data_IF_373356055536
#
_entry.id   IF_373356055536
#
_cell.length_a   1.000
_cell.length_b   1.000
_cell.length_c   1.000
_cell.angle_alpha   90.00
_cell.angle_beta   90.00
_cell.angle_gamma   90.00
#
_symmetry.space_group_name_H-M   'P 1'
#
loop_
_entity.id
_entity.type
_entity.pdbx_description
1 polymer ?
#
# COMPACT_ATOMS: atom_id res chain seq x y z
N UNK A 1 36.91 9.30 7.76
CA UNK A 1 36.20 8.38 6.82
C UNK A 1 35.01 7.61 7.46
N UNK A 2 34.25 8.60 7.94
CA UNK A 2 32.95 8.25 8.87
C UNK A 2 31.62 9.07 8.21
N UNK A 3 31.54 9.97 7.20
CA UNK A 3 30.39 10.75 6.73
C UNK A 3 30.42 9.57 5.28
N UNK A 4 30.84 8.71 4.59
CA UNK A 4 30.87 7.70 3.78
C UNK A 4 29.66 6.77 3.96
N UNK A 5 29.68 5.93 5.15
CA UNK A 5 29.14 5.02 6.07
C UNK A 5 27.60 5.40 6.25
N UNK A 6 27.77 6.71 6.65
CA UNK A 6 26.36 7.40 7.25
C UNK A 6 25.39 7.61 6.41
N UNK A 7 26.09 8.41 5.32
CA UNK A 7 25.25 9.51 4.16
C UNK A 7 24.36 7.86 3.44
N UNK A 8 25.11 6.75 3.30
CA UNK A 8 24.18 6.15 2.03
C UNK A 8 23.47 5.01 2.50
N UNK A 9 23.46 5.16 4.26
CA UNK A 9 22.20 3.93 4.93
C UNK A 9 21.34 5.24 5.08
N UNK A 10 21.00 6.11 5.21
CA UNK A 10 19.91 7.21 5.98
C UNK A 10 19.43 7.61 4.63
N UNK A 11 20.08 8.30 3.32
CA UNK A 11 19.47 8.29 2.18
C UNK A 11 19.00 6.88 1.57
N UNK A 12 19.44 5.94 1.33
CA UNK A 12 18.63 4.76 0.69
C UNK A 12 17.07 4.35 1.73
N UNK A 13 17.27 4.69 3.03
CA UNK A 13 15.89 4.39 3.78
C UNK A 13 15.26 5.42 3.79
N UNK A 14 15.67 6.30 3.53
CA UNK A 14 14.54 7.61 3.06
C UNK A 14 14.04 7.52 1.39
N UNK A 15 14.56 6.96 0.65
CA UNK A 15 13.89 6.41 -0.24
C UNK A 15 12.87 5.90 -0.45
N UNK A 16 13.61 4.40 0.67
CA UNK A 16 12.70 3.61 0.62
C UNK A 16 11.58 3.40 1.50
N UNK A 17 11.49 4.62 2.60
CA UNK A 17 9.60 5.06 3.11
C UNK A 17 9.11 5.93 2.06
N UNK A 18 10.08 6.46 1.04
CA UNK A 18 9.26 7.11 0.20
C UNK A 18 8.24 6.29 -0.62
N UNK A 19 9.28 4.86 -1.02
CA UNK A 19 8.73 4.33 -2.39
C UNK A 19 7.35 3.54 -1.50
N UNK A 20 7.80 3.15 -0.33
CA UNK A 20 6.99 2.20 0.49
C UNK A 20 5.51 2.62 0.77
N UNK A 21 5.48 3.86 1.09
CA UNK A 21 4.17 5.18 1.10
C UNK A 21 3.60 5.10 0.17
N UNK A 22 4.15 5.52 -1.42
CA UNK A 22 3.84 5.97 -2.54
C UNK A 22 4.05 4.60 -3.54
N UNK A 23 4.26 3.71 -3.43
CA UNK A 23 4.46 2.29 -4.55
C UNK A 23 3.34 1.53 -3.73
N UNK A 24 3.27 1.22 -2.35
CA UNK A 24 2.42 0.68 -1.43
C UNK A 24 1.04 0.37 -1.92
N UNK A 25 0.28 1.43 -2.01
CA UNK A 25 -1.07 1.43 -2.70
C UNK A 25 -1.00 1.09 -4.03
N UNK A 26 -0.06 1.40 -4.95
CA UNK A 26 0.40 0.73 -6.55
C UNK A 26 0.17 -0.50 -6.63
N UNK A 27 1.28 -1.10 -5.42
CA UNK A 27 1.08 -2.36 -5.54
C UNK A 27 -0.16 -3.63 -5.23
N UNK A 28 -0.62 -2.92 -4.31
CA UNK A 28 -2.10 -3.26 -3.56
C UNK A 28 -3.09 -3.40 -4.84
N UNK A 29 -3.25 -2.37 -5.55
CA UNK A 29 -3.95 -2.05 -6.50
C UNK A 29 -4.07 -2.89 -7.57
N UNK A 30 -2.64 -3.10 -8.17
CA UNK A 30 -2.09 -3.71 -9.32
C UNK A 30 -2.22 -5.24 -9.05
N UNK A 31 -1.60 -6.12 -7.19
CA UNK A 31 -2.08 -7.16 -6.97
C UNK A 31 -3.18 -7.46 -7.57
N UNK A 32 -4.41 -6.88 -6.70
CA UNK A 32 -5.94 -6.81 -6.40
C UNK A 32 -6.23 -7.32 -8.23
N UNK A 33 -5.89 -6.52 -9.21
CA UNK A 33 -6.48 -6.47 -10.24
C UNK A 33 -5.76 -7.94 -10.60
N UNK A 34 -4.42 -8.49 -10.51
CA UNK A 34 -3.89 -9.88 -10.92
C UNK A 34 -4.80 -11.00 -10.66
N UNK A 35 -5.03 -11.09 -9.25
CA UNK A 35 -5.79 -12.13 -7.85
C UNK A 35 -6.85 -12.05 -7.76
N UNK A 36 -7.34 -11.11 -8.16
CA UNK A 36 -8.61 -11.24 -8.28
C UNK A 36 -9.93 -11.11 -9.37
N UNK A 37 -10.78 -11.56 -9.75
CA UNK A 37 -11.93 -10.84 -10.58
C UNK A 37 -12.71 -10.08 -9.90
N UNK A 38 -12.38 -9.52 -9.28
CA UNK A 38 -13.60 -8.63 -8.57
C UNK A 38 -13.80 -7.03 -9.01
N UNK A 39 -14.54 -6.31 -9.07
CA UNK A 39 -13.89 -4.75 -9.54
C UNK A 39 -14.24 -3.79 -8.79
N UNK A 40 -12.59 -3.61 -8.36
CA UNK A 40 -12.95 -1.79 -7.53
C UNK A 40 -13.89 -1.03 -7.40
N UNK A 41 -14.71 -0.74 -6.76
CA UNK A 41 -15.47 0.80 -6.81
C UNK A 41 -14.31 1.95 -6.81
N UNK A 42 -14.62 2.72 -7.60
CA UNK A 42 -14.11 3.98 -7.77
C UNK A 42 -14.03 4.64 -7.27
N UNK A 43 -15.11 5.26 -6.53
CA UNK A 43 -15.23 6.05 -5.09
C UNK A 43 -14.50 5.47 -4.01
N UNK A 44 -14.18 4.29 -3.61
CA UNK A 44 -13.80 4.33 -2.73
C UNK A 44 -12.01 3.51 -2.46
N UNK A 45 -11.76 3.38 -3.83
CA UNK A 45 -10.19 3.10 -4.60
C UNK A 45 -9.15 4.42 -3.66
N UNK A 46 -9.59 5.85 -4.00
CA UNK A 46 -8.60 6.95 -3.78
C UNK A 46 -8.74 6.90 -2.07
N UNK A 47 -9.80 6.82 -1.05
CA UNK A 47 -10.67 6.90 -0.04
C UNK A 47 -9.48 5.36 0.87
N UNK A 48 -9.10 4.36 0.26
CA UNK A 48 -8.13 2.86 0.92
C UNK A 48 -6.53 3.29 0.47
N UNK A 49 -6.15 3.90 -0.46
CA UNK A 49 -5.34 4.71 -0.92
C UNK A 49 -4.33 5.07 -0.32
N UNK A 50 -5.21 6.41 0.41
CA UNK A 50 -4.84 7.55 1.15
C UNK A 50 -5.06 6.79 2.82
N UNK A 51 -5.83 5.47 3.21
CA UNK A 51 -6.14 5.43 4.41
C UNK A 51 -4.92 4.36 4.78
N UNK A 52 -4.53 3.66 3.55
CA UNK A 52 -3.40 2.09 3.92
C UNK A 52 -1.92 2.80 4.20
N UNK A 53 -1.57 4.01 4.04
CA UNK A 53 -0.46 4.89 3.92
C UNK A 53 -0.63 5.26 5.78
N UNK A 54 -1.66 5.96 6.36
CA UNK A 54 -1.86 6.34 7.26
C UNK A 54 -2.06 5.02 8.83
N UNK A 55 -2.96 3.83 8.23
CA UNK A 55 -2.69 2.96 8.53
C UNK A 55 -1.28 2.17 8.82
N UNK A 56 -0.59 2.09 7.98
CA UNK A 56 1.10 1.63 8.20
C UNK A 56 1.67 2.22 9.07
N UNK A 57 1.50 3.42 8.57
CA UNK A 57 2.17 4.90 9.91
C UNK A 57 2.09 4.31 11.32
N UNK A 58 0.51 4.29 11.44
CA UNK A 58 -0.06 4.30 12.74
C UNK A 58 0.60 2.89 13.24
N UNK A 59 0.51 1.60 12.74
CA UNK A 59 1.17 0.32 12.96
C UNK A 59 2.68 0.27 13.43
N UNK A 60 3.37 1.19 12.04
CA UNK A 60 4.75 1.11 12.93
C UNK A 60 4.93 1.74 13.80
N UNK A 61 4.24 3.12 14.12
CA UNK A 61 4.80 3.97 15.23
C UNK A 61 4.17 2.83 16.89
N UNK A 62 2.88 2.35 16.80
CA UNK A 62 2.73 1.52 17.71
C UNK A 62 3.72 0.22 17.86
N UNK A 63 4.64 -0.06 17.14
CA UNK A 63 5.35 -1.36 17.18
C UNK A 63 6.52 -1.10 17.28
N UNK A 64 7.09 0.41 16.62
CA UNK A 64 8.00 0.37 17.88
C UNK A 64 8.24 1.41 19.23
N UNK A 65 6.86 1.82 20.04
CA UNK A 65 6.40 1.41 21.25
C UNK A 65 6.44 1.13 21.91
N UNK A 66 5.91 -0.57 21.55
CA UNK A 66 5.86 -1.74 22.41
C UNK A 66 6.76 -2.79 22.41
N UNK A 67 7.24 -2.97 20.83
CA UNK A 67 8.24 -4.21 20.24
C UNK A 67 9.49 -3.61 19.95
N UNK A 68 9.97 -2.55 20.30
CA UNK A 68 11.20 -1.64 19.66
C UNK A 68 11.46 -1.59 18.17
N UNK A 69 10.38 -2.48 17.24
CA UNK A 69 10.88 -3.45 16.14
C UNK A 69 10.19 -2.01 14.61
N UNK A 70 11.18 -1.46 14.04
CA UNK A 70 11.31 -0.44 13.23
C UNK A 70 10.72 -1.17 11.82
N UNK A 71 9.41 -1.01 11.26
CA UNK A 71 9.35 -1.14 9.37
C UNK A 71 10.72 -0.98 8.68
N UNK A 72 10.92 -1.58 7.55
CA UNK A 72 11.74 -1.25 6.91
C UNK A 72 11.49 -1.41 5.28
N UNK A 73 12.26 -2.29 4.75
CA UNK A 73 11.72 -2.98 3.40
C UNK A 73 9.95 -3.51 3.48
N UNK A 74 9.48 -4.27 4.33
CA UNK A 74 8.60 -4.41 4.76
C UNK A 74 7.00 -4.06 5.24
N UNK A 75 7.62 -2.40 5.26
CA UNK A 75 6.24 -1.24 5.12
C UNK A 75 6.20 -1.58 3.66
N UNK A 76 6.52 -1.54 2.55
CA UNK A 76 6.11 -1.55 1.64
C UNK A 76 5.17 -3.46 0.96
N UNK A 77 5.18 -4.17 1.67
CA UNK A 77 4.32 -5.31 1.75
C UNK A 77 3.30 -4.91 2.60
N UNK A 78 3.31 -4.49 3.77
CA UNK A 78 2.22 -3.93 4.34
C UNK A 78 1.06 -3.19 4.02
N UNK A 79 1.65 -2.09 3.18
CA UNK A 79 0.85 -1.07 2.67
C UNK A 79 0.34 -1.56 1.31
N UNK A 80 0.68 -2.65 0.42
CA UNK A 80 0.88 -3.12 -0.37
C UNK A 80 -0.90 -4.03 0.09
N UNK A 81 -0.60 -4.87 0.81
CA UNK A 81 -1.74 -5.67 2.09
C UNK A 81 -2.27 -4.97 2.21
N UNK A 82 -2.67 -3.69 3.28
CA UNK A 82 -3.42 -3.30 3.03
C UNK A 82 -4.36 -2.74 2.42
N UNK A 83 -3.91 -2.47 1.25
CA UNK A 83 -4.77 -1.73 0.09
C UNK A 83 -5.37 -2.89 -0.57
N UNK A 84 -4.59 -3.98 -0.31
CA UNK A 84 -5.03 -5.22 -1.38
C UNK A 84 -6.48 -5.18 -0.47
N UNK A 85 -6.88 -6.06 0.96
CA UNK A 85 -7.37 -6.08 1.58
C UNK A 85 -8.48 -4.98 2.00
N UNK A 86 -8.21 -3.57 1.81
CA UNK A 86 -9.55 -2.64 1.42
C UNK A 86 -10.30 -2.74 0.08
N UNK A 87 -9.37 -3.31 -0.74
CA UNK A 87 -9.85 -3.37 -1.86
C UNK A 87 -10.97 -4.61 -1.84
N UNK A 88 -10.32 -5.35 -1.47
CA UNK A 88 -10.88 -7.12 -1.54
C UNK A 88 -12.83 -6.98 -0.25
N UNK A 89 -12.64 -6.44 0.57
CA UNK A 89 -13.33 -6.03 1.02
C UNK A 89 -14.57 -5.18 0.47
N UNK A 90 -14.17 -4.02 -0.42
CA UNK A 90 -15.43 -3.00 -0.32
C UNK A 90 -15.85 -3.66 -2.23
N UNK A 91 -14.34 -4.08 -2.90
CA UNK A 91 -15.10 -5.01 -4.06
C UNK A 91 -16.58 -5.31 -4.40
N UNK A 92 -16.91 -5.77 -5.20
CA UNK A 92 -18.29 -6.46 -5.70
C UNK A 92 -17.89 -7.11 -6.49
N UNK A 93 -18.48 -8.50 -7.06
CA UNK A 93 -18.74 -9.03 -8.20
C UNK A 93 -18.63 -8.44 -9.33
N UNK A 94 -17.66 -8.53 -10.64
CA UNK A 94 -18.56 -7.46 -11.58
C UNK A 94 -19.16 -8.05 -12.43
N UNK A 95 -20.39 -7.82 -13.01
CA UNK A 95 -21.53 -8.82 -13.62
C UNK A 95 -20.75 -7.94 -14.93
N UNK A 96 -19.93 -8.62 -15.56
CA UNK A 96 -19.85 -8.10 -17.11
C UNK A 96 -20.19 -7.41 -18.05
N UNK A 97 -21.90 -7.16 -18.01
CA UNK A 97 -23.06 -6.76 -18.82
C UNK A 97 -23.44 -5.37 -18.64
N UNK A 98 -22.47 -4.50 -18.02
CA UNK A 98 -22.99 -2.97 -18.37
C UNK A 98 -22.06 -2.33 -19.36
N UNK A 99 -21.10 -3.17 -20.10
CA UNK A 99 -20.41 -1.94 -21.45
C UNK A 99 -21.23 -2.36 -22.71
N UNK A 100 -22.23 -2.90 -22.83
CA UNK A 100 -22.81 -2.75 -23.94
C UNK A 100 -24.18 -2.13 -24.44
N UNK A 101 -24.89 -0.67 -23.30
CA UNK A 101 -25.54 -0.02 -23.38
C UNK A 101 -25.14 1.15 -23.86
N UNK A 102 -23.76 1.55 -24.60
CA UNK A 102 -23.50 2.81 -25.14
C UNK A 102 -22.60 2.38 -26.57
N UNK A 103 -22.72 1.61 -27.40
CA UNK A 103 -22.55 2.04 -28.49
C UNK A 103 -23.46 1.46 -29.31
#
# INVERSE_FOLDING_TARGET
MIFKQLNNKSVIDAIYIIVSYTYGPLLGLYSFGLFTKLKPIDRYVPLIAILSPLLCYGIDSLTQSYFNYAFGYELLLLNGGLTFTGLFITSKYGNKISRIRYQ
#
